data_IF_178527420631
#
_entry.id   IF_178527420631
#
_cell.length_a   1.000
_cell.length_b   1.000
_cell.length_c   1.000
_cell.angle_alpha   90.00
_cell.angle_beta   90.00
_cell.angle_gamma   90.00
#
_symmetry.space_group_name_H-M   'P 1'
#
loop_
_entity.id
_entity.type
_entity.pdbx_description
1 polymer ?
#
# COMPACT_ATOMS: atom_id res chain seq x y z
N UNK A 1 0.19 -2.89 -5.57
CA UNK A 1 1.36 -3.35 -5.72
C UNK A 1 1.86 -4.20 -6.91
N UNK A 2 2.16 -3.01 -7.89
CA UNK A 2 2.65 -3.42 -8.94
C UNK A 2 4.29 -4.01 -8.99
N UNK A 3 4.35 -5.52 -8.79
CA UNK A 3 5.92 -5.81 -8.61
C UNK A 3 6.28 -6.08 -10.14
N UNK A 4 7.66 -6.04 -10.15
CA UNK A 4 8.54 -5.48 -11.41
C UNK A 4 8.28 -7.04 -12.18
N UNK A 5 9.02 -6.56 -13.44
CA UNK A 5 9.43 -7.62 -13.91
C UNK A 5 10.21 -8.23 -13.74
N UNK A 6 10.18 -9.56 -13.42
CA UNK A 6 11.45 -10.47 -12.94
C UNK A 6 10.96 -11.58 -12.06
N UNK A 7 9.65 -11.71 -11.90
CA UNK A 7 9.00 -12.76 -10.61
C UNK A 7 8.63 -13.83 -12.15
N UNK A 8 8.98 -14.89 -12.10
CA UNK A 8 8.22 -15.69 -13.27
C UNK A 8 6.96 -15.74 -13.48
N UNK A 9 6.69 -15.98 -14.79
CA UNK A 9 4.84 -16.07 -15.00
C UNK A 9 3.97 -16.33 -14.05
N UNK A 10 4.27 -17.51 -13.23
CA UNK A 10 3.46 -17.75 -12.51
C UNK A 10 2.74 -17.03 -11.39
N UNK A 11 4.35 -16.32 -10.88
CA UNK A 11 4.23 -15.15 -9.82
C UNK A 11 3.19 -13.69 -10.79
N UNK A 12 3.89 -13.95 -11.89
CA UNK A 12 2.50 -12.79 -12.60
C UNK A 12 1.76 -13.28 -12.63
N UNK A 13 0.73 -13.97 -12.78
CA UNK A 13 -0.48 -14.28 -12.76
C UNK A 13 -0.66 -14.58 -11.16
N UNK A 14 -0.05 -14.93 -10.51
CA UNK A 14 -0.77 -14.91 -9.10
C UNK A 14 -0.82 -13.52 -8.50
N UNK A 15 -0.13 -12.52 -8.78
CA UNK A 15 -0.39 -10.94 -8.41
C UNK A 15 -1.29 -10.56 -9.63
N UNK A 16 -1.60 -10.80 -10.43
CA UNK A 16 -2.83 -10.58 -11.16
C UNK A 16 -4.27 -10.95 -10.54
N UNK A 17 -4.16 -12.03 -10.06
CA UNK A 17 -5.36 -12.34 -9.02
C UNK A 17 -5.09 -11.98 -7.77
N UNK A 18 -3.98 -11.21 -7.35
CA UNK A 18 -3.85 -10.72 -6.32
C UNK A 18 -4.59 -9.58 -5.64
N UNK A 19 -4.98 -8.78 -7.34
CA UNK A 19 -5.73 -7.49 -7.84
C UNK A 19 -6.70 -6.81 -7.01
N UNK A 20 -7.25 -7.94 -6.05
CA UNK A 20 -8.03 -7.97 -5.25
C UNK A 20 -7.62 -7.39 -3.72
N UNK A 21 -6.91 -8.12 -3.45
CA UNK A 21 -5.85 -7.46 -2.35
C UNK A 21 -5.40 -6.55 -2.61
N UNK A 22 -4.70 -6.22 -3.58
CA UNK A 22 -4.15 -4.55 -3.80
C UNK A 22 -5.23 -3.73 -4.07
N UNK A 23 -6.39 -3.92 -4.89
CA UNK A 23 -7.74 -3.06 -5.00
C UNK A 23 -7.87 -2.76 -3.44
N UNK A 24 -8.35 -3.67 -2.84
CA UNK A 24 -8.50 -3.78 -1.00
C UNK A 24 -8.09 -2.73 -0.26
N UNK A 25 -6.74 -3.11 -0.54
CA UNK A 25 -5.08 -2.11 -0.41
C UNK A 25 -5.08 -1.06 -0.16
N UNK A 26 -5.39 -0.51 -1.51
CA UNK A 26 -6.08 0.53 -2.12
C UNK A 26 -7.33 1.20 -1.77
N UNK A 27 -8.11 0.48 -1.52
CA UNK A 27 -9.65 1.05 -1.34
C UNK A 27 -10.17 1.26 0.31
N UNK A 28 -9.19 0.45 1.08
CA UNK A 28 -9.29 0.04 2.53
C UNK A 28 -7.91 0.94 3.65
N UNK A 29 -7.21 0.34 3.37
CA UNK A 29 -5.86 0.58 4.05
C UNK A 29 -5.08 2.21 3.28
N UNK A 30 -4.80 2.33 2.45
CA UNK A 30 -4.20 3.36 1.52
C UNK A 30 -5.35 4.37 2.49
N UNK A 31 -6.55 4.77 1.69
CA UNK A 31 -7.66 5.53 2.54
C UNK A 31 -7.22 5.54 4.27
N UNK A 32 -7.07 4.83 5.08
CA UNK A 32 -6.70 4.57 6.16
C UNK A 32 -5.09 5.17 6.76
N UNK A 33 -4.28 4.70 5.83
CA UNK A 33 -3.57 5.52 5.50
C UNK A 33 -3.14 7.42 5.64
N UNK A 34 -4.38 7.66 4.69
CA UNK A 34 -4.32 9.02 4.73
C UNK A 34 -5.05 8.98 5.68
N UNK A 35 -6.09 8.56 6.34
CA UNK A 35 -6.74 9.36 7.54
C UNK A 35 -5.61 9.53 8.70
N UNK A 36 -4.79 9.13 9.02
CA UNK A 36 -3.70 9.53 10.34
C UNK A 36 -3.12 10.87 9.62
N UNK A 37 -3.32 11.33 8.70
CA UNK A 37 -2.50 12.34 8.39
C UNK A 37 -3.08 13.51 8.20
N UNK A 38 -4.32 13.98 8.54
CA UNK A 38 -5.15 15.20 8.63
C UNK A 38 -5.69 15.23 9.99
N UNK A 39 -5.12 15.96 10.87
CA UNK A 39 -5.40 16.40 12.01
C UNK A 39 -5.63 17.61 12.02
N UNK A 40 -6.78 18.62 11.40
CA UNK A 40 -7.01 19.96 11.25
C UNK A 40 -6.33 20.66 9.62
N UNK A 41 -7.64 20.34 8.95
CA UNK A 41 -7.41 21.75 7.75
C UNK A 41 -8.21 22.51 8.15
N UNK A 42 -8.28 23.25 9.20
CA UNK A 42 -8.79 24.04 9.43
C UNK A 42 -8.67 25.18 9.66
N UNK A 43 -7.08 25.80 9.26
CA UNK A 43 -6.58 27.21 9.32
C UNK A 43 -5.63 27.16 7.78
N UNK A 44 -6.54 26.62 6.75
CA UNK A 44 -5.81 27.40 5.56
C UNK A 44 -6.06 28.64 5.33
N UNK A 45 -4.98 29.41 6.42
CA UNK A 45 -5.04 31.38 6.06
C UNK A 45 -5.53 32.02 4.61
N UNK A 46 -7.03 31.50 4.70
CA UNK A 46 -8.17 32.20 3.79
C UNK A 46 -7.63 32.28 2.06
N UNK A 47 -6.62 31.48 1.84
CA UNK A 47 -6.82 30.62 0.29
C UNK A 47 -7.71 29.85 -0.01
N UNK A 48 -8.04 30.26 -1.59
CA UNK A 48 -8.80 29.51 -1.76
C UNK A 48 -8.49 28.00 -2.09
N UNK A 49 -8.84 26.92 -3.17
CA UNK A 49 -8.05 25.95 -3.82
C UNK A 49 -7.26 26.35 -4.80
N UNK A 50 -8.31 27.50 -6.00
CA UNK A 50 -7.02 27.78 -6.82
C UNK A 50 -6.02 28.87 -6.60
N UNK A 51 -6.37 29.26 -5.70
CA UNK A 51 -5.03 30.58 -5.10
C UNK A 51 -4.04 29.41 -4.55
N UNK A 52 -4.31 28.01 -3.74
CA UNK A 52 -3.15 27.33 -3.27
C UNK A 52 -2.72 26.79 -4.69
N UNK A 53 -3.20 26.39 -5.61
CA UNK A 53 -3.10 25.77 -6.93
C UNK A 53 -1.77 26.46 -7.88
N UNK A 54 -2.60 28.25 -7.67
CA UNK A 54 -1.64 29.07 -8.39
C UNK A 54 -0.72 29.27 -7.83
N UNK A 55 -0.59 29.41 -6.70
CA UNK A 55 0.68 30.01 -5.78
C UNK A 55 1.73 28.10 -5.92
N UNK A 56 1.43 27.47 -5.72
CA UNK A 56 2.35 25.98 -6.31
C UNK A 56 3.28 26.13 -7.27
N UNK A 57 1.97 26.30 -8.57
CA UNK A 57 2.46 26.35 -9.57
C UNK A 57 3.54 27.57 -9.93
N UNK A 58 3.24 28.45 -9.58
CA UNK A 58 4.34 29.91 -9.97
C UNK A 58 5.46 29.90 -8.46
N UNK A 59 5.75 29.14 -7.44
CA UNK A 59 6.71 28.86 -6.82
C UNK A 59 6.43 29.83 -5.57
N UNK A 60 5.32 30.12 -5.52
CA UNK A 60 4.55 30.92 -4.65
C UNK A 60 5.34 30.42 -3.00
N UNK A 61 5.01 31.50 -2.28
CA UNK A 61 4.97 30.92 -0.51
C UNK A 61 3.50 30.10 -0.36
N UNK A 62 3.57 28.39 0.65
CA UNK A 62 2.82 28.19 0.85
C UNK A 62 3.39 27.21 2.05
N UNK A 63 2.64 27.30 2.74
CA UNK A 63 2.89 26.82 4.00
C UNK A 63 2.89 24.96 3.91
N UNK A 64 3.48 24.63 5.16
CA UNK A 64 3.36 23.10 4.93
C UNK A 64 2.33 22.41 5.12
N UNK A 65 1.02 22.78 5.85
CA UNK A 65 -0.52 22.60 5.74
C UNK A 65 -1.02 22.84 4.54
N UNK A 66 -0.86 23.77 3.68
CA UNK A 66 -1.16 24.03 2.25
C UNK A 66 -0.70 22.86 1.22
N UNK A 67 0.76 22.63 1.52
CA UNK A 67 1.46 21.73 0.49
C UNK A 67 0.37 20.27 0.84
N UNK A 68 0.56 20.17 1.93
CA UNK A 68 -0.19 18.84 2.39
C UNK A 68 -1.74 18.48 2.02
N UNK A 69 -2.28 19.60 1.55
CA UNK A 69 -3.84 19.76 1.62
C UNK A 69 -3.86 19.33 0.17
N UNK A 70 -3.12 20.35 -0.37
CA UNK A 70 -3.04 20.49 -2.56
C UNK A 70 -2.66 18.58 -2.49
N UNK A 71 -1.27 18.16 -2.33
CA UNK A 71 -1.08 17.20 -2.65
C UNK A 71 -2.23 16.12 -2.09
N UNK A 72 -3.33 16.12 -1.31
CA UNK A 72 -3.94 15.03 -1.48
C UNK A 72 -5.68 15.35 -1.19
N UNK A 73 -5.91 17.15 -1.58
CA UNK A 73 -7.57 17.27 -2.25
C UNK A 73 -7.30 17.57 -3.35
N UNK A 74 -6.15 18.47 -3.89
CA UNK A 74 -6.42 19.24 -5.28
C UNK A 74 -5.83 18.17 -6.10
N UNK A 75 -4.62 17.92 -6.04
CA UNK A 75 -4.00 16.33 -6.58
C UNK A 75 -4.42 15.80 -7.73
N UNK A 76 -4.62 15.89 -9.38
CA UNK A 76 -5.22 15.43 -9.95
C UNK A 76 -4.40 13.86 -10.26
N UNK A 77 -4.56 12.48 -9.41
CA UNK A 77 -3.85 11.73 -9.49
C UNK A 77 -2.19 11.39 -8.83
N UNK A 78 -1.73 10.54 -8.42
CA UNK A 78 -0.21 9.71 -8.16
C UNK A 78 0.59 10.43 -8.72
N UNK A 79 0.83 11.11 -9.94
CA UNK A 79 1.72 11.50 -10.32
C UNK A 79 1.68 13.18 -9.56
N UNK A 80 1.11 13.80 -9.75
CA UNK A 80 0.95 15.21 -9.08
C UNK A 80 0.79 15.30 -7.72
N UNK A 81 0.40 14.28 -6.94
CA UNK A 81 0.82 14.16 -5.31
C UNK A 81 2.59 13.92 -5.21
N UNK A 82 3.12 13.41 -5.98
CA UNK A 82 4.76 12.91 -6.05
C UNK A 82 5.05 14.91 -6.01
N UNK A 83 5.13 15.29 -7.07
CA UNK A 83 5.24 16.33 -7.43
C UNK A 83 5.06 17.42 -6.37
N UNK A 84 4.03 18.07 -5.80
CA UNK A 84 3.58 18.77 -5.11
C UNK A 84 4.33 18.67 -4.01
N UNK A 85 4.24 17.18 -2.96
CA UNK A 85 5.01 16.52 -1.84
C UNK A 85 6.49 16.43 -2.01
N UNK A 86 6.87 16.41 -3.75
CA UNK A 86 8.50 17.09 -3.72
C UNK A 86 8.53 18.21 -3.37
N UNK A 87 7.94 19.04 -3.72
CA UNK A 87 8.55 20.30 -3.87
C UNK A 87 8.18 21.06 -2.59
N UNK A 88 7.03 20.22 -1.59
CA UNK A 88 7.16 20.44 -0.09
C UNK A 88 8.50 20.00 0.38
N UNK A 89 8.61 19.11 0.69
CA UNK A 89 10.24 18.00 1.08
C UNK A 89 11.44 18.98 0.71
N UNK A 90 11.31 20.12 -0.09
CA UNK A 90 12.80 21.25 -0.35
C UNK A 90 12.32 21.87 0.32
N UNK A 91 11.38 22.47 0.86
CA UNK A 91 11.20 23.46 1.99
C UNK A 91 11.14 23.01 3.04
N UNK A 92 10.43 21.98 3.43
CA UNK A 92 10.14 21.70 4.75
C UNK A 92 10.48 19.95 4.72
N UNK A 93 11.43 20.89 6.16
CA UNK A 93 11.92 19.23 7.17
C UNK A 93 10.71 18.65 7.99
N UNK A 94 9.64 17.97 7.18
CA UNK A 94 8.71 17.62 8.56
C UNK A 94 7.99 15.75 7.80
N UNK A 95 8.07 15.37 9.11
CA UNK A 95 7.68 14.17 8.69
C UNK A 95 6.81 13.57 8.18
N UNK A 96 5.80 14.41 7.80
CA UNK A 96 4.17 14.27 7.36
C UNK A 96 4.54 14.68 5.93
N UNK A 97 5.13 15.39 5.45
CA UNK A 97 5.86 15.66 4.21
C UNK A 97 6.36 14.41 3.45
N UNK A 98 7.31 14.12 4.07
CA UNK A 98 8.26 12.61 3.34
C UNK A 98 7.27 11.45 3.67
N UNK A 99 6.31 11.48 4.60
CA UNK A 99 5.51 9.79 4.71
C UNK A 99 4.58 9.92 3.74
N UNK A 100 4.19 11.29 3.42
CA UNK A 100 3.08 10.79 2.26
C UNK A 100 3.57 11.00 0.88
N UNK A 101 5.01 11.54 0.92
CA UNK A 101 5.70 11.56 -0.43
C UNK A 101 5.68 9.89 -0.51
N UNK A 102 6.17 9.35 0.53
CA UNK A 102 6.40 7.78 0.31
C UNK A 102 5.41 7.04 0.06
N UNK A 103 4.13 7.34 0.67
CA UNK A 103 2.57 7.03 0.33
C UNK A 103 2.20 7.35 -1.29
N UNK A 104 2.68 8.78 -1.62
CA UNK A 104 2.22 8.86 -3.20
C UNK A 104 2.86 7.96 -4.46
N UNK A 105 4.38 8.29 -3.87
CA UNK A 105 5.45 7.24 -4.80
C UNK A 105 4.81 5.60 -4.56
N UNK A 106 4.33 5.20 -3.61
CA UNK A 106 3.88 3.45 -3.83
C UNK A 106 2.88 4.04 -4.57
N UNK A 107 1.95 4.58 -4.53
CA UNK A 107 0.62 4.85 -5.96
C UNK A 107 1.11 4.82 -7.05
N UNK A 108 1.75 5.82 -7.51
CA UNK A 108 2.80 6.18 -8.79
C UNK A 108 3.72 4.42 -9.23
N UNK A 109 3.91 3.90 -8.42
CA UNK A 109 4.65 2.44 -8.48
C UNK A 109 5.91 2.46 -7.92
N UNK A 110 6.66 3.81 -7.42
CA UNK A 110 8.20 3.89 -7.59
C UNK A 110 8.39 3.40 -5.86
N UNK A 111 8.80 2.23 -5.74
CA UNK A 111 9.26 1.38 -4.37
C UNK A 111 10.30 2.06 -4.21
N UNK A 112 11.27 2.15 -4.89
CA UNK A 112 12.61 2.53 -4.33
C UNK A 112 12.33 3.87 -3.94
N UNK A 113 12.32 4.90 -4.39
CA UNK A 113 11.93 6.27 -3.90
C UNK A 113 10.81 6.40 -3.02
N UNK A 114 9.88 5.20 -2.79
CA UNK A 114 9.00 5.43 -1.72
C UNK A 114 9.36 5.06 -0.63
N UNK A 115 10.52 3.93 -0.57
CA UNK A 115 11.04 3.59 1.00
C UNK A 115 11.98 4.54 1.56
N UNK A 116 13.20 5.69 0.53
CA UNK A 116 13.67 6.19 0.33
C UNK A 116 12.87 7.38 1.51
N UNK A 117 11.72 7.95 0.98
CA UNK A 117 10.99 8.99 1.59
C UNK A 117 10.19 8.48 2.76
N UNK A 118 10.28 7.42 2.94
CA UNK A 118 9.31 6.52 4.44
C UNK A 118 10.74 6.85 5.47
N UNK A 119 12.08 5.81 4.82
CA UNK A 119 13.27 6.67 5.98
C UNK A 119 14.20 7.66 6.08
N UNK A 120 13.68 8.54 5.26
CA UNK A 120 13.58 10.26 5.52
C UNK A 120 13.02 10.47 6.80
N UNK A 121 11.12 10.14 6.65
CA UNK A 121 10.09 10.40 7.78
C UNK A 121 10.59 9.57 8.78
N UNK A 122 11.15 8.56 8.97
CA UNK A 122 11.28 8.15 10.06
C UNK A 122 12.90 8.65 10.92
N UNK A 123 13.76 9.32 10.20
CA UNK A 123 14.53 10.14 11.15
C UNK A 123 13.65 11.38 11.99
N UNK A 124 12.52 11.59 11.39
CA UNK A 124 11.87 12.97 11.86
C UNK A 124 10.67 12.31 12.78
N UNK A 125 10.55 11.22 12.47
CA UNK A 125 9.32 10.54 13.46
C UNK A 125 9.73 9.24 13.57
N UNK A 126 8.90 8.30 14.95
CA UNK A 126 9.00 7.41 15.34
C UNK A 126 7.67 6.66 15.21
N UNK A 127 6.39 7.14 14.82
CA UNK A 127 5.41 6.60 14.98
C UNK A 127 4.90 5.31 14.42
N UNK A 128 3.79 4.86 15.14
CA UNK A 128 3.43 3.25 14.52
C UNK A 128 3.29 3.15 13.05
N UNK A 129 2.28 4.13 12.74
CA UNK A 129 2.37 4.49 11.39
C UNK A 129 2.93 4.17 10.02
N UNK A 130 4.20 5.03 10.39
CA UNK A 130 5.74 5.20 9.93
C UNK A 130 6.30 3.99 10.08
N UNK A 131 6.62 3.20 11.30
CA UNK A 131 6.96 2.10 11.37
C UNK A 131 6.38 0.99 10.66
N UNK A 132 4.63 0.45 10.61
CA UNK A 132 4.37 0.16 9.14
C UNK A 132 4.52 0.37 7.80
N UNK A 133 4.43 1.43 7.63
CA UNK A 133 4.88 1.84 6.15
C UNK A 133 6.39 1.57 5.92
N UNK A 134 7.35 1.71 6.58
CA UNK A 134 8.76 1.20 6.19
C UNK A 134 8.74 -0.37 6.61
N UNK A 135 8.03 -1.13 7.13
CA UNK A 135 7.67 -2.94 6.82
C UNK A 135 7.25 -2.82 5.34
N UNK A 136 6.11 -2.34 4.93
CA UNK A 136 5.57 -2.94 4.11
C UNK A 136 6.36 -2.62 2.99
N UNK A 137 6.96 -1.16 2.92
CA UNK A 137 8.02 -0.28 1.61
C UNK A 137 9.17 -1.60 1.47
N UNK A 138 9.63 -1.83 2.60
CA UNK A 138 10.61 -3.13 2.30
C UNK A 138 10.56 -4.01 2.05
N UNK A 139 9.32 -4.86 2.05
CA UNK A 139 8.90 -6.14 1.33
C UNK A 139 8.48 -5.64 0.15
N UNK A 140 7.99 -4.72 0.04
CA UNK A 140 7.91 -3.97 -1.93
C UNK A 140 9.02 -4.21 -2.42
N UNK A 141 10.35 -4.06 -1.63
CA UNK A 141 11.78 -4.05 -2.33
C UNK A 141 11.93 -5.37 -2.05
N UNK A 142 11.62 -6.41 -1.28
CA UNK A 142 12.60 -7.28 -1.33
C UNK A 142 12.83 -7.81 -0.59
N UNK A 143 13.08 -6.37 0.53
CA UNK A 143 14.58 -6.36 1.94
C UNK A 143 13.72 -6.93 3.04
N UNK A 144 13.16 -8.58 2.82
CA UNK A 144 12.36 -9.35 3.85
C UNK A 144 13.07 -9.20 5.69
N UNK A 145 14.39 -9.05 5.18
CA UNK A 145 15.07 -8.83 6.84
C UNK A 145 14.86 -7.77 7.35
N UNK A 146 15.38 -6.46 6.82
CA UNK A 146 14.80 -5.16 7.20
C UNK A 146 13.37 -5.13 7.43
N UNK A 147 12.54 -5.28 6.72
CA UNK A 147 10.85 -5.33 7.20
C UNK A 147 11.04 -5.83 9.09
N UNK A 148 11.46 -7.26 9.45
CA UNK A 148 11.51 -7.78 10.73
C UNK A 148 11.53 -6.57 11.75
N UNK A 149 12.48 -5.82 11.04
CA UNK A 149 12.59 -4.83 12.40
C UNK A 149 11.66 -3.70 12.71
N UNK A 150 10.68 -3.97 11.84
CA UNK A 150 9.19 -3.39 12.59
C UNK A 150 8.44 -4.09 12.64
N UNK A 151 8.36 -5.30 12.92
CA UNK A 151 7.55 -6.29 12.93
C UNK A 151 6.37 -5.79 14.23
N UNK A 152 7.19 -5.38 15.35
CA UNK A 152 6.17 -4.72 16.77
C UNK A 152 5.02 -4.16 15.76
N UNK A 153 5.31 -3.32 14.67
CA UNK A 153 4.31 -2.43 14.31
C UNK A 153 3.35 -2.68 13.32
N UNK A 154 3.29 -4.22 13.22
CA UNK A 154 2.27 -5.44 12.18
C UNK A 154 1.43 -5.17 12.63
N UNK A 155 -0.15 -4.91 12.10
CA UNK A 155 -1.27 -4.88 12.14
C UNK A 155 -1.56 -6.66 11.51
N UNK A 156 -2.52 -7.35 11.29
CA UNK A 156 -3.17 -8.36 10.82
C UNK A 156 -2.30 -8.61 9.16
N UNK A 157 -3.11 -7.78 8.48
CA UNK A 157 -2.49 -7.72 6.98
C UNK A 157 -0.91 -7.25 7.06
N UNK A 158 -0.33 -6.59 7.32
CA UNK A 158 0.83 -6.76 7.52
C UNK A 158 1.94 -8.02 8.14
N UNK A 159 1.56 -8.76 9.09
CA UNK A 159 1.41 -10.04 9.37
C UNK A 159 1.52 -10.32 8.27
N UNK A 160 0.41 -10.78 7.55
CA UNK A 160 0.18 -11.66 6.54
C UNK A 160 1.04 -11.22 5.44
N UNK A 161 1.23 -10.20 5.04
CA UNK A 161 2.59 -10.13 3.90
C UNK A 161 3.60 -10.41 4.31
N UNK A 162 3.95 -10.25 5.88
CA UNK A 162 5.25 -10.72 5.97
C UNK A 162 5.68 -11.98 5.85
N UNK A 163 4.39 -12.96 6.35
CA UNK A 163 4.58 -14.91 6.39
C UNK A 163 4.09 -14.63 4.61
N UNK A 164 3.57 -14.33 3.77
CA UNK A 164 3.65 -14.48 1.92
C UNK A 164 4.97 -14.50 1.94
N UNK A 165 6.01 -13.11 2.21
CA UNK A 165 7.37 -12.78 1.79
C UNK A 165 8.05 -13.86 2.19
N UNK A 166 7.99 -14.92 3.31
CA UNK A 166 8.81 -16.02 3.69
C UNK A 166 8.24 -17.19 3.26
N UNK A 167 7.26 -17.14 2.70
CA UNK A 167 6.96 -18.60 1.83
C UNK A 167 5.66 -19.13 2.84
N UNK A 168 5.53 -18.66 3.78
CA UNK A 168 4.40 -18.75 4.88
C UNK A 168 3.03 -18.83 4.97
N UNK A 169 2.65 -19.36 3.60
CA UNK A 169 0.86 -18.95 3.67
C UNK A 169 0.02 -19.22 4.65
N UNK A 170 0.46 -20.23 4.95
CA UNK A 170 -0.41 -20.98 6.06
C UNK A 170 -0.22 -19.99 7.05
N UNK A 171 0.44 -19.62 7.83
CA UNK A 171 0.57 -18.31 8.47
C UNK A 171 -0.44 -16.90 8.37
N UNK A 172 -0.16 -16.48 6.91
CA UNK A 172 -0.61 -15.81 6.03
C UNK A 172 -2.09 -15.54 6.05
N UNK A 173 -2.26 -16.57 5.70
CA UNK A 173 -4.28 -16.97 6.20
C UNK A 173 -4.46 -16.80 7.09
N UNK A 174 -3.99 -17.12 8.45
CA UNK A 174 -4.77 -16.68 9.95
C UNK A 174 -5.04 -15.40 9.64
N UNK A 175 -4.38 -14.37 9.06
CA UNK A 175 -4.54 -13.14 9.18
C UNK A 175 -5.03 -12.06 8.07
N UNK A 176 -5.95 -13.14 7.12
CA UNK A 176 -6.58 -12.81 6.21
C UNK A 176 -7.79 -13.01 6.06
N UNK A 177 -8.88 -13.01 5.48
CA UNK A 177 -10.18 -13.31 5.18
C UNK A 177 -10.78 -13.38 4.06
N UNK A 178 -11.68 -14.02 3.84
CA UNK A 178 -12.37 -14.32 2.09
C UNK A 178 -11.55 -14.51 0.72
N UNK A 179 -11.65 -13.87 -0.09
CA UNK A 179 -10.63 -14.31 -1.07
C UNK A 179 -9.09 -13.96 -0.71
N UNK A 180 -8.98 -13.27 0.12
CA UNK A 180 -7.32 -13.14 0.71
C UNK A 180 -6.31 -14.22 1.15
N UNK A 181 -7.44 -14.51 1.87
CA UNK A 181 -7.01 -15.92 2.63
C UNK A 181 -7.49 -17.41 1.49
N UNK A 182 -8.27 -17.43 1.05
CA UNK A 182 -8.18 -18.15 -0.43
C UNK A 182 -7.23 -18.26 -0.70
N UNK A 183 -6.32 -17.42 -1.73
CA UNK A 183 -5.33 -17.07 -2.32
C UNK A 183 -4.18 -18.07 -1.33
N UNK A 184 -3.74 -17.42 0.08
CA UNK A 184 -3.33 -18.19 0.79
C UNK A 184 -3.37 -19.80 0.93
N UNK A 185 -4.01 -19.73 0.91
CA UNK A 185 -4.61 -21.22 1.46
C UNK A 185 -4.24 -22.32 -0.15
N UNK A 186 -4.63 -21.21 -1.32
CA UNK A 186 -4.58 -22.56 -2.48
C UNK A 186 -2.88 -22.19 -2.63
N UNK A 187 -1.83 -21.53 -2.18
CA UNK A 187 -0.47 -21.47 -1.81
C UNK A 187 -0.14 -22.38 -1.15
N UNK A 188 -0.98 -22.49 -0.21
CA UNK A 188 -0.32 -23.56 0.85
C UNK A 188 -0.65 -25.19 0.77
N UNK A 189 -1.07 -25.25 -0.05
CA UNK A 189 -2.20 -26.25 -0.67
C UNK A 189 -3.16 -26.86 0.18
N UNK A 190 -4.02 -26.09 0.76
CA UNK A 190 -5.14 -26.61 1.24
C UNK A 190 -6.15 -25.83 0.58
N UNK A 191 -6.18 -26.88 -0.28
CA UNK A 191 -7.69 -26.41 -0.84
C UNK A 191 -8.98 -26.94 -0.51
N UNK A 192 -9.17 -27.04 0.31
CA UNK A 192 -10.32 -26.93 0.94
C UNK A 192 -10.89 -26.12 2.25
N UNK A 193 -9.66 -25.66 2.53
CA UNK A 193 -9.88 -24.34 3.39
C UNK A 193 -10.55 -22.98 2.19
N UNK A 194 -9.54 -23.13 1.25
CA UNK A 194 -9.30 -22.50 -0.06
C UNK A 194 -10.76 -22.17 -0.18
N UNK A 195 -11.83 -23.40 -0.57
CA UNK A 195 -13.27 -23.42 -0.59
C UNK A 195 -13.67 -22.42 0.22
N UNK A 196 -13.69 -23.19 1.07
CA UNK A 196 -14.84 -22.65 2.20
C UNK A 196 -14.69 -21.42 2.25
N UNK A 197 -13.22 -20.51 2.32
CA UNK A 197 -13.45 -19.13 2.46
C UNK A 197 -14.07 -18.30 1.41
N UNK A 198 -14.09 -18.60 -0.04
CA UNK A 198 -14.71 -18.31 -0.75
C UNK A 198 -16.49 -18.63 -0.76
N UNK A 199 -16.91 -19.61 -0.25
CA UNK A 199 -17.75 -20.51 -0.39
C UNK A 199 -19.31 -19.35 -0.47
N UNK A 200 -18.87 -18.03 -0.39
CA UNK A 200 -20.08 -17.06 -0.10
C UNK A 200 -19.58 -16.20 -0.88
N UNK A 201 -18.68 -15.91 -2.31
CA UNK A 201 -18.46 -14.93 -2.52
C UNK A 201 -18.52 -15.22 -4.27
N UNK A 202 -19.34 -14.37 -4.73
CA UNK A 202 -19.86 -14.72 -6.15
C UNK A 202 -19.11 -13.67 -7.12
N UNK A 203 -18.13 -13.04 -6.54
CA UNK A 203 -17.33 -12.52 -7.49
C UNK A 203 -16.61 -13.60 -9.17
N UNK A 204 -16.49 -12.63 -10.12
CA UNK A 204 -15.66 -13.53 -10.77
C UNK A 204 -14.17 -13.72 -10.43
N UNK A 205 -13.66 -12.99 -9.38
CA UNK A 205 -12.25 -13.26 -8.84
C UNK A 205 -12.51 -14.66 -8.39
N UNK A 206 -13.19 -15.08 -7.23
CA UNK A 206 -13.87 -15.96 -6.79
C UNK A 206 -14.15 -16.94 -7.49
N UNK A 207 -14.07 -16.96 -8.98
CA UNK A 207 -15.33 -18.15 -9.65
C UNK A 207 -13.89 -18.30 -10.10
N UNK A 208 -13.33 -17.54 -10.83
CA UNK A 208 -11.40 -18.00 -11.05
C UNK A 208 -11.13 -18.81 -10.69
N UNK A 209 -10.75 -18.45 -9.05
CA UNK A 209 -10.26 -19.06 -8.03
C UNK A 209 -10.59 -20.34 -7.45
N UNK A 210 -12.07 -21.05 -7.89
CA UNK A 210 -12.44 -22.18 -8.03
C UNK A 210 -12.15 -23.17 -9.13
N UNK A 211 -11.38 -22.57 -10.67
CA UNK A 211 -11.77 -22.66 -11.15
C UNK A 211 -9.83 -23.33 -10.93
N UNK A 212 -9.08 -22.33 -10.52
CA UNK A 212 -7.41 -22.70 -9.76
C UNK A 212 -7.66 -23.83 -9.08
N UNK A 213 -8.23 -23.41 -7.97
CA UNK A 213 -8.59 -24.98 -7.53
C UNK A 213 -9.52 -26.41 -7.71
N UNK A 214 -10.07 -26.39 -8.73
CA UNK A 214 -10.48 -27.52 -9.43
C UNK A 214 -9.14 -27.95 -10.47
N UNK A 215 -8.40 -26.83 -11.17
CA UNK A 215 -7.55 -27.53 -11.62
C UNK A 215 -6.35 -28.37 -10.69
N UNK A 216 -5.94 -27.91 -9.59
CA UNK A 216 -5.57 -28.32 -8.49
C UNK A 216 -5.68 -29.91 -8.30
N UNK A 217 -7.19 -30.07 -7.78
CA UNK A 217 -7.71 -31.29 -7.36
C UNK A 217 -7.42 -32.32 -8.98
N UNK A 218 -7.28 -32.12 -10.09
CA UNK A 218 -6.83 -32.96 -11.11
C UNK A 218 -8.83 -33.35 -11.67
N UNK A 219 -9.77 -32.18 -11.43
CA UNK A 219 -11.12 -32.28 -11.68
C UNK A 219 -11.53 -31.38 -12.91
N UNK A 220 -10.57 -31.92 -13.80
CA UNK A 220 -11.02 -31.72 -15.29
C UNK A 220 -11.78 -32.19 -16.04
N UNK A 221 -13.21 -31.71 -15.65
CA UNK A 221 -14.55 -32.64 -17.02
C UNK A 221 -14.80 -31.54 -17.12
#
# INVERSE_FOLDING_TARGET
LRMSRGLGDVYKRQIKNMSSVFNELKEEILPELRRSQIVNSTDLQGLTDAEIMAAYRNGGDLTVEQYLYAAQELANGAGEQVAILTAASKKFNDARVWNNLGVAQTQAGDKAAALKSFEKAAKLDSSKELSKNLLLANLANGNTAEAKKYAAAADAQAKAAMAAAEGDYKAAAKNLEGYNEAIALVQSNDLAGAKKAIAKDNSADADYLRAVIALKEGDMK
#
